data_IF_699147876865
#
_entry.id   IF_699147876865
#
_cell.length_a   1.000
_cell.length_b   1.000
_cell.length_c   1.000
_cell.angle_alpha   90.00
_cell.angle_beta   90.00
_cell.angle_gamma   90.00
#
_symmetry.space_group_name_H-M   'P 1'
#
loop_
_entity.id
_entity.type
_entity.pdbx_description
1 polymer ?
#
# COMPACT_ATOMS: atom_id res chain seq x y z
N UNK A 1 -8.26 -41.85 -1.34
CA UNK A 1 -7.37 -41.33 0.09
C UNK A 1 -6.69 -40.24 -0.76
N UNK A 2 -5.57 -40.54 -1.39
CA UNK A 2 -4.63 -39.49 -1.99
C UNK A 2 -5.18 -37.67 -2.14
N UNK A 3 -6.16 -37.55 -2.21
CA UNK A 3 -7.10 -36.29 -2.52
C UNK A 3 -6.76 -35.71 -1.38
N UNK A 4 -7.65 -36.37 -0.02
CA UNK A 4 -7.14 -35.81 1.87
C UNK A 4 -6.50 -35.71 2.03
N UNK A 5 -5.17 -36.48 2.10
CA UNK A 5 -3.79 -36.56 2.33
C UNK A 5 -3.37 -35.51 1.77
N UNK A 6 -3.41 -34.71 0.67
CA UNK A 6 -2.54 -33.60 -0.18
C UNK A 6 -3.47 -32.55 0.35
N UNK A 7 -4.61 -32.30 0.61
CA UNK A 7 -5.13 -31.41 1.53
C UNK A 7 -4.80 -30.97 3.06
N UNK A 8 -4.47 -32.41 3.69
CA UNK A 8 -4.37 -32.58 5.30
C UNK A 8 -2.83 -31.59 4.85
N UNK A 9 -2.23 -31.48 4.48
CA UNK A 9 -0.83 -31.42 4.40
C UNK A 9 -0.86 -30.11 3.75
N UNK A 10 -1.85 -29.26 2.72
CA UNK A 10 -1.44 -28.05 2.33
C UNK A 10 -2.16 -27.12 3.64
N UNK A 11 -3.25 -27.74 4.29
CA UNK A 11 -4.13 -27.04 5.41
C UNK A 11 -2.56 -26.87 6.66
N UNK A 12 -1.94 -27.82 6.78
CA UNK A 12 -0.77 -27.71 7.54
C UNK A 12 0.13 -26.62 7.34
N UNK A 13 0.62 -26.53 5.95
CA UNK A 13 1.63 -25.67 5.28
C UNK A 13 0.89 -24.79 5.77
N UNK A 14 0.04 -23.93 5.54
CA UNK A 14 -0.74 -22.99 5.23
C UNK A 14 -0.97 -22.11 7.37
N UNK A 15 -1.10 -23.18 7.58
CA UNK A 15 -1.26 -22.45 9.01
C UNK A 15 -0.02 -22.82 9.97
N UNK A 16 1.35 -23.30 9.54
CA UNK A 16 1.78 -22.42 9.68
C UNK A 16 2.90 -21.32 9.45
N UNK A 17 2.76 -21.07 8.29
CA UNK A 17 2.86 -20.03 7.47
C UNK A 17 2.38 -18.72 8.20
N UNK A 18 1.20 -19.20 8.55
CA UNK A 18 -0.09 -18.07 9.28
C UNK A 18 1.17 -17.88 10.36
N UNK A 19 0.94 -18.95 11.67
CA UNK A 19 2.02 -18.67 12.44
C UNK A 19 3.57 -17.88 12.41
N UNK A 20 4.13 -18.09 11.52
CA UNK A 20 5.22 -17.50 10.97
C UNK A 20 4.96 -15.96 11.09
N UNK A 21 4.32 -15.41 10.01
CA UNK A 21 3.67 -14.20 9.73
C UNK A 21 3.21 -13.38 11.40
N UNK A 22 2.46 -14.25 12.12
CA UNK A 22 1.88 -13.27 13.17
C UNK A 22 3.25 -13.54 13.76
N UNK A 23 4.20 -14.26 14.44
CA UNK A 23 4.68 -13.85 15.04
C UNK A 23 6.23 -13.02 14.36
N UNK A 24 6.50 -12.81 13.22
CA UNK A 24 7.56 -12.03 12.79
C UNK A 24 6.41 -10.50 13.00
N UNK A 25 5.19 -10.08 13.34
CA UNK A 25 4.17 -9.14 13.29
C UNK A 25 4.50 -8.85 15.08
N UNK A 26 4.60 -10.04 15.77
CA UNK A 26 4.59 -9.92 17.50
C UNK A 26 3.00 -9.85 17.53
N UNK A 27 2.43 -10.09 16.70
CA UNK A 27 1.12 -10.22 17.34
C UNK A 27 0.30 -10.36 18.40
N UNK A 28 0.77 -11.21 19.02
CA UNK A 28 0.49 -12.16 20.58
C UNK A 28 0.71 -11.06 21.52
N UNK A 29 2.06 -9.98 21.71
CA UNK A 29 2.19 -9.23 22.53
C UNK A 29 2.00 -8.11 22.45
N UNK A 30 1.50 -7.11 20.84
CA UNK A 30 1.32 -6.16 20.53
C UNK A 30 -0.20 -5.93 19.60
N UNK A 31 -1.14 -6.71 19.83
CA UNK A 31 -2.35 -7.33 19.34
C UNK A 31 -2.98 -5.69 19.46
N UNK A 32 -2.60 -5.16 20.87
CA UNK A 32 -3.65 -4.26 21.67
C UNK A 32 -2.93 -2.75 20.93
N UNK A 33 -1.66 -2.53 20.64
CA UNK A 33 -1.23 -1.77 20.00
C UNK A 33 -2.05 -1.50 18.46
N UNK A 34 -1.52 -2.75 17.88
CA UNK A 34 -1.69 -2.43 16.24
C UNK A 34 -3.44 -2.55 16.03
N UNK A 35 -4.92 -2.93 16.84
CA UNK A 35 -5.72 -2.99 17.17
C UNK A 35 -5.98 -1.07 17.00
N UNK A 36 -5.35 -0.53 18.39
CA UNK A 36 -5.81 0.81 18.66
C UNK A 36 -5.23 1.77 17.41
N UNK A 37 -3.63 1.25 16.75
CA UNK A 37 -2.90 1.90 15.38
C UNK A 37 -4.80 1.92 14.10
N UNK A 38 -5.11 0.95 14.21
CA UNK A 38 -5.86 0.67 12.97
C UNK A 38 -7.07 1.64 13.44
N UNK A 39 -7.60 1.44 14.72
CA UNK A 39 -8.86 1.87 15.16
C UNK A 39 -8.86 3.72 15.08
N UNK A 40 -7.67 4.21 15.60
CA UNK A 40 -7.07 5.11 15.62
C UNK A 40 -6.85 6.50 13.85
N UNK A 41 -5.98 5.46 13.47
CA UNK A 41 -5.47 6.10 12.45
C UNK A 41 -6.57 5.72 10.67
N UNK A 42 -7.71 4.80 11.39
CA UNK A 42 -7.95 4.26 9.95
C UNK A 42 -7.62 3.05 8.78
N UNK A 43 -5.97 2.67 9.17
CA UNK A 43 -5.34 2.39 8.24
C UNK A 43 -3.77 2.08 8.75
N UNK A 44 -3.44 0.98 8.50
CA UNK A 44 -2.69 0.21 8.90
C UNK A 44 -1.09 -0.19 7.90
N UNK A 45 0.13 0.12 7.50
CA UNK A 45 1.18 -0.25 7.05
C UNK A 45 1.81 -0.96 7.12
N UNK A 46 2.64 -1.45 6.37
CA UNK A 46 3.59 -2.20 7.04
C UNK A 46 4.62 -2.84 5.67
N UNK A 47 5.86 -2.36 5.86
CA UNK A 47 7.08 -2.54 4.82
C UNK A 47 7.40 -4.50 5.17
N UNK A 48 7.25 -4.67 3.63
CA UNK A 48 7.94 -6.42 3.84
C UNK A 48 9.36 -5.95 3.66
N UNK A 49 9.90 -6.48 4.36
CA UNK A 49 11.43 -6.62 4.28
C UNK A 49 11.62 -8.35 3.85
N UNK A 50 12.80 -8.57 2.81
CA UNK A 50 13.16 -9.64 2.25
C UNK A 50 14.80 -9.45 1.97
N UNK A 51 15.23 -10.61 2.39
CA UNK A 51 16.79 -10.27 2.04
C UNK A 51 17.53 -10.83 0.68
N UNK A 52 17.67 -9.70 0.08
CA UNK A 52 18.38 -9.82 -1.13
C UNK A 52 19.25 -10.78 -1.32
N UNK A 53 19.68 -11.25 -0.89
CA UNK A 53 20.81 -12.90 -0.92
C UNK A 53 20.48 -13.57 -1.13
N UNK A 54 19.27 -13.84 -0.42
CA UNK A 54 18.49 -14.93 -0.38
C UNK A 54 17.46 -14.89 -0.07
N UNK A 55 16.48 -14.76 -1.72
CA UNK A 55 15.31 -14.28 -1.39
C UNK A 55 13.96 -15.49 -1.06
N UNK A 56 14.90 -16.76 -1.11
CA UNK A 56 13.53 -17.77 -1.34
C UNK A 56 13.21 -18.52 0.12
N UNK A 57 14.07 -17.51 1.27
CA UNK A 57 14.10 -17.37 2.53
C UNK A 57 12.29 -17.06 2.77
N UNK A 58 11.92 -16.16 2.00
CA UNK A 58 10.87 -15.19 1.96
C UNK A 58 10.92 -14.62 3.02
N UNK A 59 9.81 -13.60 3.88
CA UNK A 59 9.87 -12.74 4.55
C UNK A 59 10.86 -12.66 6.19
N UNK A 60 11.75 -11.68 5.95
CA UNK A 60 12.79 -11.87 7.07
C UNK A 60 12.41 -10.67 7.90
N UNK A 61 11.75 -9.93 7.60
CA UNK A 61 10.94 -8.82 8.95
C UNK A 61 9.32 -8.14 8.24
N UNK A 62 8.84 -7.85 8.79
CA UNK A 62 7.19 -6.93 9.17
C UNK A 62 7.55 -5.65 9.69
N UNK A 63 8.08 -4.43 9.44
CA UNK A 63 8.24 -3.18 9.97
C UNK A 63 6.73 -2.74 9.78
N UNK A 64 6.04 -1.74 10.48
CA UNK A 64 5.31 -0.71 10.89
C UNK A 64 5.84 0.37 10.42
N UNK A 65 4.74 0.96 9.32
CA UNK A 65 4.95 2.14 9.24
C UNK A 65 3.98 3.26 9.60
N UNK A 66 4.41 4.80 10.35
CA UNK A 66 3.25 5.41 10.65
C UNK A 66 2.80 6.00 9.50
N UNK A 67 1.33 6.13 9.51
CA UNK A 67 0.34 6.91 8.20
C UNK A 67 0.70 7.79 8.03
N UNK A 68 1.03 8.45 9.11
CA UNK A 68 1.88 10.34 9.07
C UNK A 68 3.11 10.30 7.91
N UNK A 69 3.51 9.17 7.59
CA UNK A 69 5.04 9.71 7.33
C UNK A 69 5.03 8.86 6.17
N UNK A 70 3.99 8.04 5.56
CA UNK A 70 4.16 7.46 3.60
C UNK A 70 2.86 7.95 2.98
N UNK A 71 3.17 8.09 1.81
CA UNK A 71 2.23 8.66 1.11
C UNK A 71 1.74 7.74 -0.20
N UNK A 72 0.90 7.14 -1.02
CA UNK A 72 0.65 6.44 -2.06
C UNK A 72 0.68 7.75 -3.55
N UNK A 73 1.80 7.36 -4.06
CA UNK A 73 1.97 8.55 -4.98
C UNK A 73 1.71 7.52 -6.65
N UNK A 74 0.97 8.32 -7.26
CA UNK A 74 0.52 7.94 -8.64
C UNK A 74 0.96 8.51 -9.59
N UNK A 75 1.88 8.08 -10.62
CA UNK A 75 2.26 8.87 -11.92
C UNK A 75 1.23 8.32 -13.23
N UNK A 76 0.57 9.46 -13.84
CA UNK A 76 0.49 9.12 -15.43
C UNK A 76 1.72 9.87 -16.29
N UNK A 77 3.02 8.48 -16.90
CA UNK A 77 3.63 9.19 -17.71
C UNK A 77 2.63 10.40 -18.75
N UNK A 78 3.31 11.48 -18.72
CA UNK A 78 2.76 12.55 -19.60
C UNK A 78 3.16 11.67 -21.17
N UNK A 79 2.37 12.05 -21.82
CA UNK A 79 3.16 11.12 -23.16
C UNK A 79 3.65 12.48 -23.98
N UNK A 80 5.22 11.99 -23.93
CA UNK A 80 6.05 13.23 -24.04
C UNK A 80 5.94 12.96 -25.73
N UNK A 81 5.32 12.00 -26.34
CA UNK A 81 5.02 11.53 -28.02
C UNK A 81 3.43 11.83 -28.57
N UNK A 82 2.93 12.52 -28.22
CA UNK A 82 1.64 12.48 -29.42
C UNK A 82 2.63 12.95 -30.55
N UNK A 83 3.01 12.16 -31.32
CA UNK A 83 2.85 12.19 -32.67
C UNK A 83 2.02 12.34 -33.47
N UNK A 84 1.28 13.92 -33.87
CA UNK A 84 0.53 14.02 -34.72
C UNK A 84 0.66 13.35 -35.95
N UNK A 85 0.09 12.31 -36.62
CA UNK A 85 0.59 12.00 -37.74
C UNK A 85 -0.82 13.16 -38.45
N UNK A 86 -0.30 13.49 -38.94
CA UNK A 86 -0.99 14.83 -39.98
C UNK A 86 -1.60 13.12 -41.07
N UNK A 87 -2.62 13.10 -41.63
CA UNK A 87 -2.97 12.36 -42.51
C UNK A 87 -3.34 13.38 -43.58
N UNK A 88 -2.56 12.91 -45.03
CA UNK A 88 -2.97 13.89 -45.79
C UNK A 88 -4.11 14.65 -46.54
N UNK A 89 -5.38 13.89 -45.84
CA UNK A 89 -6.80 14.37 -46.11
C UNK A 89 -6.90 15.67 -44.90
N UNK A 90 -6.12 16.07 -44.16
CA UNK A 90 -6.65 17.16 -43.37
C UNK A 90 -7.16 17.07 -42.27
N UNK A 91 -7.46 15.55 -42.09
CA UNK A 91 -8.73 15.30 -40.97
C UNK A 91 -7.91 14.89 -39.66
N UNK A 92 -7.90 15.78 -38.31
CA UNK A 92 -6.96 14.80 -37.50
C UNK A 92 -7.56 13.80 -36.79
N UNK A 93 -6.86 12.67 -36.70
CA UNK A 93 -7.67 11.43 -36.45
C UNK A 93 -7.53 11.19 -34.91
N UNK A 94 -8.37 11.04 -34.33
CA UNK A 94 -8.28 11.02 -32.61
C UNK A 94 -7.41 9.43 -32.58
N UNK A 95 -5.85 10.12 -31.85
CA UNK A 95 -5.11 9.23 -31.07
C UNK A 95 -5.87 8.38 -30.81
N UNK A 96 -6.25 6.85 -30.81
CA UNK A 96 -5.95 5.72 -29.93
C UNK A 96 -5.28 5.88 -29.09
N UNK A 97 -5.97 6.19 -27.78
CA UNK A 97 -4.96 6.47 -26.54
C UNK A 97 -4.71 4.96 -25.95
N UNK A 98 -3.70 4.64 -26.00
CA UNK A 98 -3.29 3.28 -25.33
C UNK A 98 -3.32 3.57 -24.23
N UNK A 99 -3.73 2.89 -23.58
CA UNK A 99 -4.00 2.84 -21.70
C UNK A 99 -2.68 3.15 -21.37
N UNK A 100 -2.29 4.08 -20.80
CA UNK A 100 -1.76 4.94 -20.58
C UNK A 100 -0.95 4.51 -19.03
N UNK A 101 -0.26 3.21 -18.99
CA UNK A 101 -0.14 2.58 -17.21
C UNK A 101 0.35 3.16 -16.47
N UNK A 102 -0.87 3.83 -15.65
CA UNK A 102 -0.29 3.98 -14.26
C UNK A 102 0.78 3.67 -13.30
N UNK A 103 2.04 4.09 -12.77
CA UNK A 103 3.03 3.96 -12.20
C UNK A 103 2.23 4.25 -10.58
N UNK A 104 2.50 3.19 -10.05
CA UNK A 104 2.28 3.21 -8.48
C UNK A 104 3.50 3.09 -7.24
N UNK A 105 3.73 3.87 -6.80
CA UNK A 105 4.99 3.32 -5.62
C UNK A 105 4.59 4.18 -4.34
N UNK A 106 4.83 3.81 -3.45
CA UNK A 106 4.45 4.27 -2.03
C UNK A 106 6.34 6.12 -1.47
N UNK A 107 5.63 6.63 -1.18
CA UNK A 107 6.82 7.60 -0.99
C UNK A 107 6.87 7.80 0.73
N UNK A 108 8.07 7.52 1.20
CA UNK A 108 8.06 7.38 3.12
C UNK A 108 9.10 8.59 3.35
N UNK A 109 8.72 9.38 4.10
CA UNK A 109 9.39 10.36 4.27
C UNK A 109 9.68 10.56 6.08
N UNK A 110 11.33 9.99 6.41
CA UNK A 110 11.74 9.50 7.84
C UNK A 110 11.64 10.66 8.92
N UNK A 111 11.89 12.22 8.26
CA UNK A 111 12.20 13.02 9.24
C UNK A 111 10.78 13.65 9.14
N UNK A 112 9.95 13.89 8.33
CA UNK A 112 8.68 14.48 8.20
C UNK A 112 7.39 14.11 7.68
N UNK A 113 6.13 14.77 8.23
CA UNK A 113 5.24 14.36 7.74
C UNK A 113 4.85 14.40 6.43
N UNK A 114 4.35 13.40 5.71
CA UNK A 114 3.76 13.28 3.97
C UNK A 114 2.49 14.45 3.96
N UNK A 115 1.98 15.29 4.57
CA UNK A 115 1.02 16.03 4.71
C UNK A 115 1.50 18.03 4.58
N UNK A 116 2.89 17.78 4.56
CA UNK A 116 3.48 19.49 4.49
C UNK A 116 3.34 19.75 3.13
N UNK A 117 2.32 20.65 2.63
CA UNK A 117 2.13 21.06 1.15
C UNK A 117 3.19 22.42 1.65
N UNK A 118 3.86 22.24 0.22
CA UNK A 118 4.81 23.73 0.09
C UNK A 118 6.00 23.70 0.47
N UNK A 119 6.68 23.16 1.45
CA UNK A 119 7.96 23.03 2.08
C UNK A 119 8.93 21.94 1.03
N UNK A 120 9.82 22.06 1.11
CA UNK A 120 11.13 20.86 0.25
C UNK A 120 10.65 20.41 1.62
N UNK A 121 10.06 19.09 1.58
CA UNK A 121 10.07 17.89 2.56
C UNK A 121 11.16 17.41 2.15
N UNK A 122 12.45 16.70 2.82
CA UNK A 122 13.52 16.54 2.50
C UNK A 122 13.17 15.36 1.46
N UNK A 123 13.85 14.83 0.57
CA UNK A 123 13.73 13.80 -0.52
C UNK A 123 13.02 12.20 0.04
N UNK A 124 11.94 12.22 0.04
CA UNK A 124 11.50 11.22 0.35
C UNK A 124 11.72 9.92 -0.32
N UNK A 125 11.98 8.79 0.51
CA UNK A 125 12.37 7.37 -0.10
C UNK A 125 11.32 6.28 -1.09
N UNK A 126 11.43 6.17 -2.12
CA UNK A 126 10.29 5.09 -2.53
C UNK A 126 10.76 4.03 -2.68
N UNK A 127 9.04 3.67 -2.50
CA UNK A 127 9.23 2.09 -2.05
C UNK A 127 8.52 1.55 -3.02
N UNK A 128 8.58 0.58 -3.38
CA UNK A 128 7.76 -0.30 -4.08
C UNK A 128 6.34 -0.70 -4.00
N UNK A 129 4.82 -0.81 -4.55
CA UNK A 129 3.80 -0.60 -3.87
C UNK A 129 3.98 -2.27 -3.21
N UNK A 130 3.84 -3.40 -3.96
CA UNK A 130 4.12 -4.63 -3.96
C UNK A 130 5.31 -4.86 -2.18
N UNK A 131 5.74 -3.74 -1.90
CA UNK A 131 6.85 -4.16 -0.92
C UNK A 131 6.00 -3.63 0.17
N UNK A 132 4.97 -2.79 0.43
CA UNK A 132 4.06 -2.32 1.46
C UNK A 132 2.76 -3.16 1.81
N UNK A 133 2.60 -3.25 2.40
CA UNK A 133 1.08 -3.88 2.99
C UNK A 133 0.12 -2.85 3.16
N UNK A 134 -0.72 -2.93 3.32
CA UNK A 134 -2.05 -1.96 3.16
C UNK A 134 -3.60 -2.69 3.85
N UNK A 135 -3.80 -1.77 5.55
CA UNK A 135 -4.96 -2.64 5.98
C UNK A 135 -5.82 -1.09 6.24
N UNK A 136 -6.82 -1.20 5.60
CA UNK A 136 -7.73 -0.06 5.87
C UNK A 136 -9.19 -0.26 6.92
N UNK A 137 -9.63 0.50 7.47
CA UNK A 137 -10.67 0.24 8.09
C UNK A 137 -11.82 0.13 7.79
N UNK A 138 -11.74 -0.05 6.34
CA UNK A 138 -13.25 0.03 5.58
C UNK A 138 -13.74 0.86 5.55
N UNK A 139 -13.95 2.06 6.20
CA UNK A 139 -14.78 3.04 5.92
C UNK A 139 -13.87 4.67 4.98
N UNK A 140 -14.62 4.61 4.32
CA UNK A 140 -14.32 6.11 3.65
C UNK A 140 -15.02 7.16 3.15
N UNK A 141 -14.43 8.24 2.84
CA UNK A 141 -15.33 9.56 2.46
C UNK A 141 -16.19 9.46 1.81
N UNK A 142 -17.07 10.69 1.14
CA UNK A 142 -17.80 9.84 0.40
C UNK A 142 -17.51 10.38 -0.94
N UNK A 143 -16.13 10.75 -1.39
CA UNK A 143 -15.79 11.00 -2.78
C UNK A 143 -14.57 9.28 -2.83
N UNK A 144 -14.87 8.35 -1.74
CA UNK A 144 -13.88 7.12 -2.05
C UNK A 144 -12.33 7.50 -1.95
N UNK A 145 -12.05 8.30 -1.69
CA UNK A 145 -10.59 9.01 -1.50
C UNK A 145 -9.67 8.85 -0.32
N UNK A 146 -10.18 8.62 0.64
CA UNK A 146 -9.89 8.81 1.61
C UNK A 146 -10.32 7.68 2.55
N UNK A 147 -9.31 7.01 3.64
CA UNK A 147 -9.79 6.19 4.59
C UNK A 147 -10.14 6.63 5.95
N UNK A 148 -11.11 6.36 6.44
CA UNK A 148 -11.43 7.22 7.49
C UNK A 148 -11.18 6.38 8.74
N UNK A 149 -11.09 7.19 9.96
CA UNK A 149 -11.40 6.29 11.56
C UNK A 149 -12.08 6.03 12.01
N UNK A 150 -12.38 5.30 12.71
CA UNK A 150 -13.97 4.91 13.47
C UNK A 150 -13.84 5.69 14.43
N UNK A 151 -13.41 6.79 14.77
CA UNK A 151 -13.15 8.16 15.90
C UNK A 151 -13.53 9.04 14.89
N UNK A 152 -13.90 8.86 13.44
CA UNK A 152 -14.17 10.32 12.45
C UNK A 152 -15.59 10.65 12.76
N UNK A 153 -16.52 9.99 13.44
CA UNK A 153 -18.06 10.07 13.48
C UNK A 153 -17.96 10.85 15.54
N UNK A 154 -17.15 10.87 16.23
CA UNK A 154 -17.22 11.11 17.24
C UNK A 154 -16.41 12.51 17.41
N UNK A 155 -15.83 13.16 16.52
CA UNK A 155 -15.00 14.65 16.11
C UNK A 155 -16.81 15.44 16.46
N UNK A 156 -17.71 14.86 15.33
CA UNK A 156 -18.72 16.38 15.87
C UNK A 156 -19.77 16.41 17.15
N UNK A 157 -19.28 15.15 17.71
CA UNK A 157 -19.85 15.30 19.31
C UNK A 157 -19.11 16.27 20.60
N UNK A 158 -17.68 16.56 19.86
CA UNK A 158 -16.83 16.98 20.84
C UNK A 158 -16.41 18.27 20.58
N UNK A 159 -16.95 18.98 19.29
CA UNK A 159 -17.25 20.66 18.72
C UNK A 159 -18.33 20.93 19.12
#
# INVERSE_FOLDING_TARGET
MLSYQILLSLKNVIRDEFKYIKDLIGFDKKAHEIFRNWYVDGRLYYHKVIDLQKPELGLEEVRYIDPLKIKLMRIRPKDQDKRYEVKPSGSVGESVTEDTKVIEFYTYYPQGTAQKYGSIAGKGVKIAKDAITYCSSGLVDRNKHIGLSYLHKSIKALN
#
